data_IF_603895683380
#
_entry.id   IF_603895683380
#
_cell.length_a   1.000
_cell.length_b   1.000
_cell.length_c   1.000
_cell.angle_alpha   90.00
_cell.angle_beta   90.00
_cell.angle_gamma   90.00
#
_symmetry.space_group_name_H-M   'P 1'
#
loop_
_entity.id
_entity.type
_entity.pdbx_description
1 polymer ?
#
# COMPACT_ATOMS: atom_id res chain seq x y z
N UNK A 1 16.62 -0.73 -8.91
CA UNK A 1 15.79 -0.06 -10.24
C UNK A 1 17.00 0.57 -10.77
N UNK A 2 18.18 1.42 -9.97
CA UNK A 2 18.87 1.72 -10.58
C UNK A 2 20.61 0.79 -11.34
N UNK A 3 19.93 -0.27 -10.60
CA UNK A 3 21.07 -1.04 -10.89
C UNK A 3 20.74 -2.17 -12.53
N UNK A 4 19.44 -2.10 -12.72
CA UNK A 4 18.65 -2.87 -14.06
C UNK A 4 18.50 -1.82 -14.54
N UNK A 5 18.66 -0.42 -14.19
CA UNK A 5 18.96 0.64 -15.33
C UNK A 5 20.16 0.68 -15.97
N UNK A 6 20.69 -0.17 -15.60
CA UNK A 6 22.68 0.39 -15.73
C UNK A 6 23.14 -0.98 -16.38
N UNK A 7 21.79 -2.27 -16.94
CA UNK A 7 22.05 -3.47 -17.40
C UNK A 7 22.54 -4.47 -16.28
N UNK A 8 22.57 -4.56 -15.19
CA UNK A 8 23.00 -5.53 -14.07
C UNK A 8 22.34 -6.58 -14.22
N UNK A 9 22.18 -7.76 -15.18
CA UNK A 9 21.21 -8.87 -14.63
C UNK A 9 21.34 -9.45 -13.49
N UNK A 10 22.15 -9.76 -12.42
CA UNK A 10 22.28 -10.36 -11.48
C UNK A 10 21.30 -9.26 -10.32
N UNK A 11 21.23 -10.55 -9.18
CA UNK A 11 20.39 -9.95 -8.00
C UNK A 11 21.57 -9.22 -7.44
N UNK A 12 21.54 -7.88 -7.00
CA UNK A 12 22.31 -6.98 -5.90
C UNK A 12 21.35 -7.02 -4.54
N UNK A 13 20.42 -6.77 -4.18
CA UNK A 13 19.98 -6.32 -3.00
C UNK A 13 20.80 -7.41 -2.35
N UNK A 14 20.21 -9.14 -2.34
CA UNK A 14 20.58 -10.02 -1.13
C UNK A 14 22.27 -9.62 -0.60
N UNK A 15 22.68 -9.64 -1.52
CA UNK A 15 23.98 -9.25 -1.46
C UNK A 15 24.51 -7.79 -0.43
N UNK A 16 23.54 -7.05 -1.00
CA UNK A 16 23.76 -5.88 -0.05
C UNK A 16 23.52 -6.16 1.86
N UNK A 17 22.50 -7.28 1.71
CA UNK A 17 22.40 -7.73 3.03
C UNK A 17 23.57 -8.47 3.50
N UNK A 18 23.91 -9.21 2.69
CA UNK A 18 25.03 -10.22 3.18
C UNK A 18 26.27 -9.30 3.63
N UNK A 19 26.66 -7.88 2.99
CA UNK A 19 27.36 -7.02 3.26
C UNK A 19 27.09 -6.18 4.28
N UNK A 20 25.81 -5.51 4.72
CA UNK A 20 25.72 -4.94 6.36
C UNK A 20 25.69 -5.62 7.47
N UNK A 21 25.51 -7.25 7.16
CA UNK A 21 25.46 -8.23 8.18
C UNK A 21 27.13 -8.50 8.68
N UNK A 22 28.06 -7.80 7.44
CA UNK A 22 29.50 -8.25 7.59
C UNK A 22 30.29 -7.09 8.58
N UNK A 23 29.36 -5.99 8.24
CA UNK A 23 30.09 -4.48 8.57
C UNK A 23 29.28 -4.12 10.25
N UNK A 24 27.73 -4.54 10.15
CA UNK A 24 27.14 -4.31 11.67
C UNK A 24 26.72 -5.33 12.71
N UNK A 25 26.97 -6.94 12.18
CA UNK A 25 26.92 -8.01 13.16
C UNK A 25 27.50 -7.84 14.27
N UNK A 26 28.61 -7.24 14.50
CA UNK A 26 29.00 -7.45 15.82
C UNK A 26 28.56 -6.36 16.97
N UNK A 27 27.52 -5.61 16.34
CA UNK A 27 27.13 -4.23 17.35
C UNK A 27 25.71 -5.11 17.42
N UNK A 28 25.16 -5.33 16.51
CA UNK A 28 23.56 -5.86 16.65
C UNK A 28 23.65 -7.53 16.22
N UNK A 29 23.81 -8.01 17.17
CA UNK A 29 23.71 -9.34 17.47
C UNK A 29 21.65 -9.91 16.65
N UNK A 30 20.93 -9.35 16.89
CA UNK A 30 19.99 -9.68 15.88
C UNK A 30 20.31 -9.99 14.26
N UNK A 31 20.92 -8.96 13.67
CA UNK A 31 20.73 -8.76 12.19
C UNK A 31 21.66 -10.43 11.64
N UNK A 32 22.92 -11.17 12.40
CA UNK A 32 22.86 -12.38 11.83
C UNK A 32 22.17 -13.22 12.17
N UNK A 33 20.79 -13.12 13.48
CA UNK A 33 20.12 -14.15 13.79
C UNK A 33 19.17 -14.02 13.08
N UNK A 34 18.76 -13.42 12.37
CA UNK A 34 17.87 -12.86 11.09
C UNK A 34 18.04 -12.83 9.97
N UNK A 35 19.18 -12.76 9.32
CA UNK A 35 19.92 -13.23 7.95
C UNK A 35 18.88 -13.59 6.83
N UNK A 36 19.14 -14.76 7.13
CA UNK A 36 18.57 -16.04 6.19
C UNK A 36 17.07 -15.61 5.71
N UNK A 37 16.07 -15.15 7.16
CA UNK A 37 14.98 -14.41 6.70
C UNK A 37 14.75 -13.42 6.14
N UNK A 38 15.84 -12.52 7.01
CA UNK A 38 15.49 -11.33 5.87
C UNK A 38 15.99 -11.41 3.91
N UNK A 39 17.04 -12.48 4.07
CA UNK A 39 18.23 -12.39 2.50
C UNK A 39 17.23 -13.03 1.54
N UNK A 40 16.17 -14.00 2.31
CA UNK A 40 15.44 -14.74 1.66
C UNK A 40 14.06 -14.11 1.19
N UNK A 41 13.53 -12.96 1.76
CA UNK A 41 12.27 -12.28 1.45
C UNK A 41 13.05 -10.98 0.55
N UNK A 42 14.02 -10.71 0.34
CA UNK A 42 14.69 -9.30 0.09
C UNK A 42 15.57 -10.22 -1.37
N UNK A 43 15.45 -11.26 -1.68
CA UNK A 43 15.82 -11.85 -2.90
C UNK A 43 14.55 -11.91 -3.99
N UNK A 44 13.27 -12.40 -2.92
CA UNK A 44 12.08 -12.99 -3.95
C UNK A 44 11.29 -11.66 -4.24
N UNK A 45 11.62 -10.73 -3.12
CA UNK A 45 10.98 -9.06 -3.75
C UNK A 45 11.70 -8.31 -5.06
N UNK A 46 13.12 -8.62 -4.86
CA UNK A 46 13.84 -8.50 -6.18
C UNK A 46 13.56 -9.24 -7.42
N UNK A 47 13.75 -10.16 -7.26
CA UNK A 47 12.97 -11.15 -8.22
C UNK A 47 11.59 -10.74 -9.00
N UNK A 48 10.39 -10.67 -7.85
CA UNK A 48 9.65 -10.15 -8.01
C UNK A 48 9.28 -8.61 -8.78
N UNK A 49 9.73 -7.88 -8.48
CA UNK A 49 9.78 -6.41 -9.08
C UNK A 49 10.87 -6.49 -10.18
N UNK A 50 11.89 -7.24 -10.53
CA UNK A 50 12.35 -7.33 -11.70
C UNK A 50 11.68 -7.83 -12.80
N UNK A 51 10.81 -8.81 -12.32
CA UNK A 51 9.76 -8.83 -13.78
C UNK A 51 8.52 -8.14 -14.09
N UNK A 52 8.19 -7.43 -12.74
CA UNK A 52 7.09 -5.86 -12.84
C UNK A 52 8.16 -5.11 -13.92
N UNK A 53 9.30 -4.70 -13.77
CA UNK A 53 9.97 -3.85 -14.59
C UNK A 53 10.31 -4.15 -15.64
N UNK A 54 10.66 -5.65 -16.43
CA UNK A 54 10.45 -5.80 -16.79
C UNK A 54 9.09 -5.93 -18.21
N UNK A 55 8.36 -6.39 -17.59
CA UNK A 55 7.09 -5.74 -18.25
C UNK A 55 6.44 -4.62 -18.46
N UNK A 56 6.93 -4.36 -17.19
CA UNK A 56 6.71 -2.17 -17.29
C UNK A 56 7.03 -1.78 -18.65
N UNK A 57 8.36 -1.72 -18.78
CA UNK A 57 9.28 -1.39 -19.94
C UNK A 57 8.72 -1.94 -21.11
N UNK A 58 8.38 -3.30 -21.16
CA UNK A 58 7.81 -3.59 -22.73
C UNK A 58 6.36 -2.77 -22.80
N UNK A 59 5.34 -2.86 -21.80
CA UNK A 59 4.55 -1.75 -22.15
C UNK A 59 4.65 -0.59 -22.80
N UNK A 60 5.49 0.44 -21.77
CA UNK A 60 5.94 1.22 -22.23
C UNK A 60 6.67 1.53 -23.57
N UNK A 61 7.35 0.42 -23.89
CA UNK A 61 7.84 0.95 -25.20
C UNK A 61 6.74 0.88 -26.12
N UNK A 62 5.35 0.08 -26.18
CA UNK A 62 4.18 -0.28 -27.09
C UNK A 62 3.80 0.99 -26.75
N UNK A 63 3.45 1.90 -25.70
CA UNK A 63 2.82 2.82 -25.90
C UNK A 63 3.56 4.12 -26.80
N UNK A 64 4.50 4.05 -26.68
CA UNK A 64 5.63 4.99 -26.94
C UNK A 64 5.85 5.01 -28.64
N UNK A 65 5.89 3.64 -28.78
CA UNK A 65 6.08 3.44 -30.16
C UNK A 65 4.79 4.61 -31.46
N UNK A 66 3.84 3.82 -30.43
CA UNK A 66 2.77 4.77 -31.01
C UNK A 66 2.59 6.59 -31.16
N UNK A 67 3.44 6.87 -30.35
CA UNK A 67 3.19 8.41 -29.63
C UNK A 67 4.13 9.09 -31.31
N UNK A 68 3.44 10.36 -31.21
CA UNK A 68 4.05 11.34 -32.40
C UNK A 68 5.78 11.41 -31.72
N UNK A 69 6.41 11.96 -32.56
CA UNK A 69 7.86 12.08 -31.85
C UNK A 69 7.41 14.10 -31.36
N UNK A 70 8.03 13.78 -30.13
CA UNK A 70 7.79 14.73 -29.14
C UNK A 70 6.54 14.88 -28.39
N UNK A 71 5.43 14.49 -28.57
CA UNK A 71 4.50 13.85 -28.03
C UNK A 71 4.02 13.51 -26.39
N UNK A 72 3.55 14.28 -25.62
CA UNK A 72 3.67 13.84 -24.11
C UNK A 72 2.87 12.37 -24.25
N UNK A 73 3.29 11.21 -23.11
CA UNK A 73 2.50 10.28 -22.93
C UNK A 73 1.65 10.72 -22.10
N UNK A 74 0.05 10.59 -22.32
CA UNK A 74 -0.55 10.41 -21.78
C UNK A 74 -0.77 10.34 -20.27
N UNK A 75 -1.18 11.09 -19.42
CA UNK A 75 -1.21 10.65 -17.47
C UNK A 75 -2.16 9.55 -16.98
N UNK A 76 -3.14 8.86 -17.91
CA UNK A 76 -3.56 7.93 -17.85
C UNK A 76 -3.22 6.52 -18.05
N UNK A 77 -2.16 6.75 -18.79
CA UNK A 77 -1.21 5.29 -19.97
C UNK A 77 0.00 5.02 -18.10
N UNK A 78 0.43 6.52 -18.14
CA UNK A 78 1.53 6.30 -16.92
C UNK A 78 0.84 5.82 -16.06
N UNK A 79 -0.41 6.36 -15.51
CA UNK A 79 -1.41 5.85 -14.35
C UNK A 79 -1.12 4.48 -14.41
N UNK A 80 -1.80 4.11 -15.25
CA UNK A 80 -1.93 1.94 -15.83
C UNK A 80 -0.83 1.60 -15.51
N UNK A 81 0.32 2.22 -15.71
CA UNK A 81 1.03 1.75 -15.45
C UNK A 81 1.85 1.39 -14.17
N UNK A 82 1.93 2.49 -13.07
CA UNK A 82 1.49 2.89 -12.00
C UNK A 82 0.99 1.77 -11.52
N UNK A 83 -0.24 1.71 -11.39
CA UNK A 83 -1.85 1.30 -10.48
C UNK A 83 -1.87 -0.11 -11.11
N UNK A 84 -1.69 -0.09 -12.15
CA UNK A 84 -2.11 -1.95 -12.23
C UNK A 84 -0.82 -2.67 -12.36
N UNK A 85 0.05 -2.35 -12.39
CA UNK A 85 0.99 -2.66 -13.46
C UNK A 85 2.27 -2.68 -12.35
N UNK A 86 2.41 -1.87 -11.28
CA UNK A 86 3.28 -1.92 -10.01
C UNK A 86 4.47 -0.79 -10.47
N UNK A 87 4.58 -0.41 -11.82
CA UNK A 87 5.99 0.25 -12.63
C UNK A 87 5.93 1.31 -12.20
N UNK A 88 7.35 1.83 -11.54
CA UNK A 88 7.22 2.61 -10.50
C UNK A 88 7.25 4.05 -11.75
N UNK A 89 6.54 5.20 -11.41
CA UNK A 89 6.30 6.91 -12.12
C UNK A 89 7.10 7.12 -12.32
N UNK A 90 8.36 7.17 -11.44
CA UNK A 90 10.00 8.12 -11.79
C UNK A 90 10.84 6.94 -12.80
N UNK A 91 10.83 5.65 -12.66
CA UNK A 91 11.01 5.18 -14.09
C UNK A 91 10.66 5.51 -15.54
N UNK A 92 9.19 5.86 -15.28
CA UNK A 92 8.18 6.05 -16.98
C UNK A 92 8.81 7.25 -16.90
N UNK A 93 8.93 7.91 -15.94
CA UNK A 93 9.32 9.75 -16.17
C UNK A 93 10.65 9.56 -17.14
N UNK A 94 11.67 8.55 -16.12
CA UNK A 94 13.01 8.90 -16.51
C UNK A 94 13.13 8.71 -18.34
N UNK A 95 12.55 7.02 -18.42
CA UNK A 95 12.41 6.41 -20.11
C UNK A 95 11.97 7.34 -20.75
N UNK A 96 10.47 7.66 -20.52
CA UNK A 96 9.96 8.64 -21.58
C UNK A 96 10.94 9.87 -22.07
N UNK A 97 11.44 10.48 -20.86
CA UNK A 97 12.68 11.55 -21.46
C UNK A 97 13.60 11.10 -22.10
N UNK A 98 14.01 10.00 -21.43
CA UNK A 98 15.32 9.59 -22.65
C UNK A 98 15.39 9.51 -23.84
N UNK A 99 13.86 9.14 -24.56
CA UNK A 99 13.06 9.00 -25.47
C UNK A 99 12.67 10.00 -26.28
N UNK A 100 12.98 11.47 -25.63
CA UNK A 100 12.64 12.79 -26.59
C UNK A 100 10.68 12.81 -26.00
N UNK A 101 10.22 11.89 -24.98
CA UNK A 101 9.43 12.65 -24.29
C UNK A 101 8.51 12.98 -23.05
N UNK A 102 7.95 13.80 -23.04
CA UNK A 102 7.17 14.09 -21.90
C UNK A 102 6.41 13.10 -21.11
N UNK A 103 5.74 13.39 -19.99
CA UNK A 103 4.64 12.57 -19.47
C UNK A 103 3.62 14.00 -18.72
N UNK A 104 2.66 13.57 -19.53
CA UNK A 104 1.00 14.78 -18.98
C UNK A 104 1.07 13.90 -17.50
N UNK A 105 1.76 15.11 -15.96
CA UNK A 105 1.61 15.46 -14.91
C UNK A 105 0.13 15.30 -14.53
N UNK A 106 -0.32 16.84 -15.12
CA UNK A 106 -1.92 16.77 -14.50
C UNK A 106 -2.66 15.87 -14.66
N UNK A 107 -3.03 15.10 -16.36
CA UNK A 107 -3.55 13.97 -16.48
C UNK A 107 -3.14 12.72 -15.05
N UNK A 108 -1.94 12.61 -15.08
CA UNK A 108 -1.81 11.42 -13.72
C UNK A 108 -2.08 11.82 -12.35
N UNK A 109 -2.23 12.70 -11.40
CA UNK A 109 -2.53 13.73 -10.91
C UNK A 109 -3.63 13.59 -10.50
N UNK A 110 -4.62 13.99 -11.65
CA UNK A 110 -6.24 13.41 -11.52
C UNK A 110 -6.81 12.09 -12.05
N UNK A 111 -5.93 11.34 -12.40
CA UNK A 111 -5.90 10.05 -12.46
C UNK A 111 -6.13 8.77 -10.73
N UNK A 112 -4.79 10.05 -10.39
CA UNK A 112 -4.42 9.81 -8.78
C UNK A 112 -5.49 10.17 -7.79
N UNK A 113 -6.46 11.27 -8.42
CA UNK A 113 -7.05 11.84 -7.43
C UNK A 113 -8.58 10.90 -7.28
N UNK A 114 -8.91 10.68 -8.52
CA UNK A 114 -9.94 9.90 -9.14
C UNK A 114 -9.79 8.66 -8.24
N UNK A 115 -8.69 7.53 -8.32
CA UNK A 115 -8.66 6.49 -7.68
C UNK A 115 -9.20 6.76 -6.24
N UNK A 116 -8.06 7.89 -5.89
CA UNK A 116 -8.07 8.21 -4.28
C UNK A 116 -9.63 8.35 -3.60
N UNK A 117 -10.55 8.76 -4.73
CA UNK A 117 -11.54 9.19 -4.54
C UNK A 117 -12.86 8.05 -4.78
N UNK A 118 -12.60 7.20 -5.45
CA UNK A 118 -13.28 5.94 -5.52
C UNK A 118 -12.70 4.71 -4.23
N UNK A 119 -11.79 4.78 -3.89
CA UNK A 119 -11.64 4.13 -2.68
C UNK A 119 -11.83 4.85 -1.06
N UNK A 120 -12.65 5.81 -1.04
CA UNK A 120 -13.04 6.40 0.02
C UNK A 120 -14.75 6.66 -0.54
N UNK A 121 -15.11 5.63 -1.31
CA UNK A 121 -16.51 6.41 -1.69
C UNK A 121 -16.81 4.58 -1.33
N UNK A 122 -15.92 3.51 -2.08
CA UNK A 122 -15.97 2.39 -1.44
C UNK A 122 -15.97 2.04 0.20
N UNK A 123 -15.16 2.95 0.85
CA UNK A 123 -15.18 2.76 2.32
C UNK A 123 -16.52 3.23 2.89
N UNK A 124 -16.93 4.06 2.29
CA UNK A 124 -18.34 4.29 2.79
C UNK A 124 -19.87 3.52 2.82
N UNK A 125 -19.53 2.65 1.60
CA UNK A 125 -20.71 1.87 1.43
C UNK A 125 -20.63 0.58 1.97
N UNK A 126 -19.00 0.62 2.84
CA UNK A 126 -19.40 -0.68 3.94
C UNK A 126 -19.04 -0.39 4.93
N UNK A 127 -19.56 1.33 5.20
CA UNK A 127 -20.11 1.73 6.73
C UNK A 127 -21.63 1.92 6.87
N UNK A 128 -22.26 2.07 5.76
CA UNK A 128 -23.54 3.00 5.34
C UNK A 128 -24.60 1.84 5.26
N UNK A 129 -24.84 1.18 6.00
CA UNK A 129 -26.13 0.73 6.09
C UNK A 129 -26.58 0.77 7.75
N UNK A 130 -27.29 1.91 8.24
CA UNK A 130 -28.14 2.29 9.33
C UNK A 130 -27.78 3.51 10.79
N UNK A 131 -26.27 3.57 10.85
CA UNK A 131 -26.15 3.32 12.16
C UNK A 131 -25.05 4.85 12.67
N UNK A 132 -24.66 5.82 11.77
CA UNK A 132 -23.47 6.46 11.67
C UNK A 132 -24.09 7.51 12.50
N UNK A 133 -25.00 8.16 12.59
CA UNK A 133 -25.67 9.71 12.76
C UNK A 133 -25.64 9.16 15.13
N UNK A 134 -26.44 7.77 15.37
CA UNK A 134 -26.19 7.14 16.91
C UNK A 134 -24.85 7.57 16.58
N UNK A 135 -24.04 6.78 16.82
CA UNK A 135 -22.50 6.10 16.77
C UNK A 135 -21.59 7.27 17.00
N UNK A 136 -21.93 8.81 15.54
CA UNK A 136 -20.95 9.92 15.78
C UNK A 136 -21.71 10.71 17.05
N UNK A 137 -22.73 10.47 17.80
CA UNK A 137 -23.01 11.33 18.58
C UNK A 137 -22.51 10.46 20.04
N UNK A 138 -22.22 9.14 19.99
CA UNK A 138 -21.95 8.58 21.38
C UNK A 138 -20.76 8.86 21.30
N UNK A 139 -19.42 8.75 19.98
CA UNK A 139 -18.18 9.35 20.14
C UNK A 139 -17.77 10.59 20.49
N UNK A 140 -18.94 11.22 20.51
CA UNK A 140 -18.65 12.55 21.01
C UNK A 140 -18.77 13.20 22.54
N UNK A 141 -19.87 12.22 23.17
CA UNK A 141 -20.10 11.96 24.28
C UNK A 141 -19.53 11.10 25.33
N UNK A 142 -19.47 9.92 24.80
CA UNK A 142 -18.39 8.59 25.45
C UNK A 142 -16.68 8.54 25.34
N UNK A 143 -16.43 9.20 24.23
CA UNK A 143 -15.39 8.96 23.45
C UNK A 143 -15.46 7.95 23.10
N UNK A 144 -14.00 7.29 22.76
CA UNK A 144 -13.49 5.98 22.33
C UNK A 144 -13.72 5.02 23.36
N UNK A 145 -14.11 3.73 23.21
CA UNK A 145 -14.14 2.24 23.79
C UNK A 145 -12.61 2.37 24.70
N UNK A 146 -12.74 1.74 25.87
CA UNK A 146 -11.33 1.45 26.25
C UNK A 146 -11.27 -0.13 25.92
N UNK A 147 -9.90 -0.10 25.29
CA UNK A 147 -9.49 -1.12 25.37
C UNK A 147 -8.75 -2.22 25.87
N UNK A 148 -8.82 -3.17 26.83
CA UNK A 148 -8.77 -3.56 28.01
C UNK A 148 -7.99 -5.34 27.64
N UNK A 149 -8.24 -5.71 26.81
CA UNK A 149 -7.72 -7.26 26.35
C UNK A 149 -6.33 -7.63 26.50
N UNK A 150 -5.18 -6.55 26.76
CA UNK A 150 -3.92 -6.91 27.45
C UNK A 150 -3.90 -7.33 28.74
N UNK A 151 -4.92 -6.57 29.61
CA UNK A 151 -4.45 -7.08 30.83
C UNK A 151 -5.68 -8.07 31.73
N UNK A 152 -7.13 -7.83 31.00
CA UNK A 152 -8.18 -8.45 31.42
C UNK A 152 -8.36 -9.72 29.95
N UNK A 153 -8.14 -11.02 30.26
CA UNK A 153 -8.11 -11.64 28.47
C UNK A 153 -9.89 -12.26 28.63
N UNK A 154 -10.51 -12.35 29.58
CA UNK A 154 -11.28 -13.68 29.80
C UNK A 154 -13.21 -12.86 30.14
N UNK A 155 -13.23 -12.17 31.19
CA UNK A 155 -14.01 -11.24 31.18
C UNK A 155 -13.50 -9.69 31.57
N UNK A 156 -14.81 -8.79 31.32
CA UNK A 156 -14.69 -7.34 32.01
C UNK A 156 -16.22 -6.87 31.76
N UNK A 157 -16.47 -6.31 33.05
CA UNK A 157 -17.89 -5.93 33.36
C UNK A 157 -17.99 -4.37 32.39
N UNK A 158 -18.79 -4.34 31.66
CA UNK A 158 -18.78 -3.22 30.45
C UNK A 158 -20.21 -2.82 30.53
N UNK A 159 -20.48 -1.00 30.12
CA UNK A 159 -21.61 -0.43 29.87
C UNK A 159 -21.90 -0.49 28.90
N UNK A 160 -23.56 -0.98 28.47
CA UNK A 160 -23.98 -0.75 26.79
C UNK A 160 -23.82 0.66 26.71
N UNK A 161 -23.19 1.21 25.64
CA UNK A 161 -23.76 2.45 25.52
C UNK A 161 -24.74 2.48 24.14
N UNK A 162 -24.27 1.46 23.49
CA UNK A 162 -25.61 1.62 22.25
C UNK A 162 -26.11 -0.01 21.13
N UNK A 163 -27.10 -0.04 21.34
CA UNK A 163 -27.65 -1.26 20.69
C UNK A 163 -28.02 -0.49 18.73
N UNK A 164 -27.76 -1.74 17.90
CA UNK A 164 -27.68 -1.25 16.49
C UNK A 164 -28.49 -2.68 15.89
N UNK A 165 -29.16 -2.66 14.89
CA UNK A 165 -29.70 -3.39 14.06
C UNK A 165 -30.48 -4.24 14.49
N UNK A 166 -31.40 -4.00 15.97
CA UNK A 166 -32.30 -4.71 16.12
C UNK A 166 -33.34 -4.87 15.18
N UNK A 167 -33.86 -6.35 15.01
CA UNK A 167 -34.69 -7.14 14.00
C UNK A 167 -33.97 -7.01 12.43
N UNK A 168 -32.67 -7.10 12.36
CA UNK A 168 -32.06 -7.48 11.25
C UNK A 168 -31.29 -8.38 11.87
N UNK A 169 -30.68 -9.68 10.86
CA UNK A 169 -29.60 -10.58 10.84
C UNK A 169 -28.09 -10.24 11.52
N UNK A 170 -28.26 -8.89 11.80
CA UNK A 170 -26.63 -8.53 12.70
C UNK A 170 -26.87 -7.64 13.51
N UNK A 171 -26.48 -7.81 14.59
CA UNK A 171 -26.52 -6.79 15.73
C UNK A 171 -25.68 -6.02 16.35
N UNK A 172 -25.05 -5.06 15.73
CA UNK A 172 -23.81 -3.54 16.92
C UNK A 172 -24.21 -3.71 18.19
N UNK A 173 -23.52 -4.25 18.67
CA UNK A 173 -22.96 -3.77 20.15
C UNK A 173 -22.61 -2.75 20.74
N UNK A 174 -22.38 -1.38 20.97
CA UNK A 174 -21.67 -0.57 21.94
C UNK A 174 -20.50 -0.60 22.95
N UNK A 175 -19.60 -0.41 24.18
CA UNK A 175 -19.51 -0.95 24.94
C UNK A 175 -18.66 0.84 25.81
N UNK A 176 -18.12 0.82 26.73
CA UNK A 176 -17.67 2.16 27.05
C UNK A 176 -16.28 0.97 27.17
N UNK A 177 -16.00 -0.15 27.78
CA UNK A 177 -14.82 -0.92 27.17
C UNK A 177 -15.09 -2.45 27.03
N UNK A 178 -13.88 -2.76 26.44
CA UNK A 178 -13.92 -4.19 25.66
C UNK A 178 -12.88 -4.90 25.88
N UNK A 179 -12.74 -5.99 25.77
CA UNK A 179 -11.45 -6.94 25.60
C UNK A 179 -11.50 -7.37 24.06
N UNK A 180 -12.54 -7.45 23.47
CA UNK A 180 -12.71 -7.65 22.12
C UNK A 180 -11.76 -7.02 20.97
N UNK A 181 -10.63 -8.04 20.24
CA UNK A 181 -10.84 -7.02 19.34
C UNK A 181 -10.82 -6.17 17.90
N UNK A 182 -10.85 -5.10 17.19
CA UNK A 182 -12.11 -4.48 16.56
C UNK A 182 -10.92 -5.31 15.36
N UNK A 183 -11.08 -6.62 14.61
CA UNK A 183 -10.61 -6.88 13.49
C UNK A 183 -11.42 -6.28 12.04
#
# INVERSE_FOLDING_TARGET
RFAYLLGVSDLVTPQLVDSVVDIMGADYPQLPATHDLVRSVVEREEVQFRRTLANGLKLLDAELDQLPAGADLAGSSAFMLHDTYGFPYEVTEEVVREKGHGVDRPGFDEAMAEQRKRAKDARKGVTQAADFEPVQSLMETHGLTEFVGRVQLTEVPAEVLLVTGLGTDTVSVFLDRSPFYAE
#
